data_IF_389206587635
#
_entry.id   IF_389206587635
#
_cell.length_a   1.000
_cell.length_b   1.000
_cell.length_c   1.000
_cell.angle_alpha   90.00
_cell.angle_beta   90.00
_cell.angle_gamma   90.00
#
_symmetry.space_group_name_H-M   'P 1'
#
loop_
_entity.id
_entity.type
_entity.pdbx_description
1 polymer ?
#
# COMPACT_ATOMS: atom_id res chain seq x y z
N UNK A 1 -44.80 -0.94 -24.37
CA UNK A 1 -44.10 -0.55 -22.78
C UNK A 1 -43.42 0.63 -23.14
N UNK A 2 -44.39 1.53 -22.45
CA UNK A 2 -43.50 3.08 -21.81
C UNK A 2 -42.54 2.82 -21.14
N UNK A 3 -41.39 2.90 -21.98
CA UNK A 3 -40.37 3.25 -20.56
C UNK A 3 -40.71 4.48 -19.65
N UNK A 4 -41.34 4.12 -18.81
CA UNK A 4 -41.22 5.11 -17.80
C UNK A 4 -39.79 5.81 -17.97
N UNK A 5 -39.88 7.32 -17.89
CA UNK A 5 -38.50 8.34 -18.03
C UNK A 5 -38.40 8.20 -16.43
N UNK A 6 -38.65 7.97 -15.33
CA UNK A 6 -38.61 8.38 -13.94
C UNK A 6 -37.41 7.80 -13.22
N UNK A 7 -36.73 5.96 -14.37
CA UNK A 7 -35.79 5.52 -13.62
C UNK A 7 -34.39 5.99 -14.15
N UNK A 8 -34.55 7.03 -13.20
CA UNK A 8 -32.80 7.80 -13.57
C UNK A 8 -31.89 6.84 -12.98
N UNK A 9 -31.07 5.87 -13.78
CA UNK A 9 -30.39 5.23 -13.51
C UNK A 9 -29.10 5.55 -12.10
N UNK A 10 -29.08 6.63 -11.98
CA UNK A 10 -28.23 7.46 -10.98
C UNK A 10 -28.49 8.24 -9.75
N UNK A 11 -29.69 7.99 -9.84
CA UNK A 11 -30.87 8.27 -8.81
C UNK A 11 -30.22 8.40 -7.65
N UNK A 12 -30.06 8.66 -6.18
CA UNK A 12 -29.58 9.29 -5.09
C UNK A 12 -27.98 8.82 -4.88
N UNK A 13 -27.60 8.88 -6.10
CA UNK A 13 -25.70 9.38 -5.97
C UNK A 13 -25.47 10.59 -5.16
N UNK A 14 -26.56 11.46 -5.69
CA UNK A 14 -26.00 12.96 -4.74
C UNK A 14 -26.77 12.89 -3.76
N UNK A 15 -27.53 11.95 -3.02
CA UNK A 15 -28.00 11.84 -1.84
C UNK A 15 -27.02 11.14 -0.90
N UNK A 16 -26.31 11.93 0.13
CA UNK A 16 -25.53 11.80 1.09
C UNK A 16 -26.35 11.68 2.48
N UNK A 17 -25.71 11.02 2.93
CA UNK A 17 -26.07 10.78 4.66
C UNK A 17 -26.11 12.20 5.04
N UNK A 18 -27.04 13.00 5.99
CA UNK A 18 -26.92 14.19 6.48
C UNK A 18 -25.71 14.54 6.78
N UNK A 19 -25.33 13.88 8.17
CA UNK A 19 -23.69 13.84 9.03
C UNK A 19 -22.24 13.95 7.47
N UNK A 20 -23.07 13.45 6.26
CA UNK A 20 -21.73 13.95 5.60
C UNK A 20 -22.02 14.47 4.41
N UNK A 21 -23.47 15.51 4.43
CA UNK A 21 -23.43 16.13 3.40
C UNK A 21 -22.31 17.48 3.83
N UNK A 22 -21.78 17.97 2.93
CA UNK A 22 -20.47 19.00 3.25
C UNK A 22 -20.77 20.12 2.18
N UNK A 23 -21.91 20.10 1.79
CA UNK A 23 -22.28 21.08 0.86
C UNK A 23 -23.02 22.60 1.57
N UNK A 24 -23.24 22.17 2.92
CA UNK A 24 -24.13 23.50 3.72
C UNK A 24 -23.06 23.47 5.16
N UNK A 25 -21.82 23.07 4.72
CA UNK A 25 -20.77 23.44 6.45
C UNK A 25 -20.46 24.46 6.91
N UNK A 26 -20.47 25.07 5.97
CA UNK A 26 -20.53 27.01 6.60
C UNK A 26 -22.02 27.26 7.26
N UNK A 27 -22.73 26.64 7.09
CA UNK A 27 -24.03 27.12 7.72
C UNK A 27 -24.48 26.14 8.97
N UNK A 28 -23.51 24.90 9.08
CA UNK A 28 -23.74 24.01 10.10
C UNK A 28 -23.10 24.95 11.43
N UNK A 29 -24.02 24.61 12.31
CA UNK A 29 -23.45 25.59 13.72
C UNK A 29 -23.00 24.80 15.04
N UNK A 30 -23.02 23.57 14.47
CA UNK A 30 -22.33 22.38 15.63
C UNK A 30 -20.84 22.79 15.05
N UNK A 31 -20.46 22.43 13.58
CA UNK A 31 -19.22 23.10 13.20
C UNK A 31 -18.96 24.24 13.48
N UNK A 32 -19.71 25.75 13.24
CA UNK A 32 -18.69 26.91 13.40
C UNK A 32 -18.74 27.00 15.41
N UNK A 33 -19.61 26.20 16.21
CA UNK A 33 -18.78 26.57 17.32
C UNK A 33 -17.48 25.46 17.43
N UNK A 34 -17.51 24.64 16.75
CA UNK A 34 -16.32 23.59 16.55
C UNK A 34 -14.91 25.14 16.01
N UNK A 35 -14.87 25.54 15.30
CA UNK A 35 -14.47 26.38 14.50
C UNK A 35 -13.99 27.80 15.54
N UNK A 36 -15.09 27.92 16.07
CA UNK A 36 -14.89 28.87 17.55
C UNK A 36 -14.07 28.33 18.45
N UNK A 37 -14.05 27.09 19.10
CA UNK A 37 -13.65 26.57 20.12
C UNK A 37 -11.78 26.17 19.51
N UNK A 38 -11.72 25.93 18.56
CA UNK A 38 -10.54 25.20 18.04
C UNK A 38 -9.20 25.98 18.18
N UNK A 39 -9.50 27.36 18.11
CA UNK A 39 -8.63 28.88 17.87
C UNK A 39 -7.94 28.38 16.40
N UNK A 40 -8.49 27.63 15.16
CA UNK A 40 -7.74 27.75 13.93
C UNK A 40 -7.72 29.34 13.58
N UNK A 41 -6.22 29.47 13.05
CA UNK A 41 -6.41 30.53 12.26
C UNK A 41 -5.74 31.85 13.01
N UNK A 42 -5.41 31.72 14.43
CA UNK A 42 -4.57 32.49 15.28
C UNK A 42 -3.26 32.21 15.21
N UNK A 43 -2.84 33.73 14.73
CA UNK A 43 -1.43 33.72 15.07
C UNK A 43 -1.29 33.92 16.28
N UNK A 44 -0.96 32.56 16.82
CA UNK A 44 0.20 33.11 18.51
C UNK A 44 0.94 34.17 18.46
N UNK A 45 1.25 35.92 19.05
CA UNK A 45 2.18 36.47 19.33
C UNK A 45 3.33 35.67 19.76
N UNK A 46 4.51 35.79 18.97
CA UNK A 46 5.74 34.88 19.43
C UNK A 46 5.73 35.65 20.56
N UNK A 47 6.09 35.03 21.36
CA UNK A 47 6.51 35.83 22.65
C UNK A 47 8.22 35.20 22.92
N UNK A 48 8.86 36.22 22.85
CA UNK A 48 10.82 35.47 22.82
C UNK A 48 10.41 35.36 24.93
N UNK A 49 10.97 34.47 24.69
CA UNK A 49 11.61 33.31 25.91
C UNK A 49 11.63 34.05 26.74
N UNK A 50 11.83 33.70 27.99
CA UNK A 50 12.76 33.43 29.54
C UNK A 50 12.07 32.09 30.01
N UNK A 51 13.07 30.93 30.28
CA UNK A 51 12.65 29.36 31.03
C UNK A 51 12.84 29.45 32.17
N UNK A 52 11.30 28.57 32.95
CA UNK A 52 11.53 28.44 33.86
C UNK A 52 10.99 27.06 34.05
N UNK A 53 11.62 26.07 34.38
CA UNK A 53 11.08 24.49 34.85
C UNK A 53 10.11 23.84 35.99
N UNK A 54 8.78 23.61 35.90
CA UNK A 54 8.27 23.42 36.87
C UNK A 54 8.13 21.90 36.59
N UNK A 55 8.41 20.91 37.01
CA UNK A 55 7.65 19.46 37.23
C UNK A 55 6.39 20.05 38.03
N UNK A 56 5.18 19.49 37.72
CA UNK A 56 4.08 19.33 38.32
C UNK A 56 3.58 17.45 38.70
N UNK A 57 3.90 17.18 39.38
CA UNK A 57 2.79 15.62 40.29
C UNK A 57 1.37 15.75 39.89
N UNK A 58 1.11 14.49 39.54
CA UNK A 58 -0.23 14.78 39.48
C UNK A 58 -0.60 12.90 40.53
N UNK A 59 -1.14 13.43 41.66
CA UNK A 59 -1.33 12.76 42.82
C UNK A 59 -2.53 11.89 42.05
N UNK A 60 -3.09 10.55 42.11
CA UNK A 60 -4.14 9.96 42.37
C UNK A 60 -5.13 9.72 44.01
N UNK A 61 -6.10 10.30 43.45
CA UNK A 61 -6.85 10.54 44.57
C UNK A 61 -7.83 9.01 44.74
N UNK A 62 -8.06 8.52 45.49
CA UNK A 62 -9.51 7.44 45.51
C UNK A 62 -10.30 7.79 46.39
N UNK A 63 -11.54 7.36 46.85
CA UNK A 63 -12.24 7.69 47.65
C UNK A 63 -12.85 6.05 47.91
N UNK A 64 -12.66 5.87 49.02
CA UNK A 64 -13.58 4.63 49.72
C UNK A 64 -15.20 4.93 50.56
N UNK A 65 -16.01 4.17 50.52
CA UNK A 65 -16.73 3.88 51.92
C UNK A 65 -17.66 2.48 51.17
N UNK A 66 -17.51 1.25 51.68
CA UNK A 66 -18.30 0.76 52.47
C UNK A 66 -19.53 0.65 52.52
N UNK A 67 -20.46 -0.59 52.77
CA UNK A 67 -20.93 -1.53 53.14
C UNK A 67 -21.18 -3.04 53.01
N UNK A 68 -20.55 -4.10 53.61
CA UNK A 68 -21.05 -5.82 53.58
C UNK A 68 -22.04 -5.78 54.35
N UNK A 69 -23.45 -6.61 52.86
CA UNK A 69 -23.33 -8.11 54.21
C UNK A 69 -23.95 -8.91 53.47
N UNK A 70 -23.44 -10.21 53.51
CA UNK A 70 -24.28 -11.44 53.16
C UNK A 70 -24.73 -12.43 53.15
N UNK A 71 -26.08 -12.95 52.24
CA UNK A 71 -25.86 -14.31 52.26
C UNK A 71 -26.98 -15.00 51.88
N UNK A 72 -27.43 -15.78 50.90
CA UNK A 72 -27.56 -17.09 50.16
C UNK A 72 -29.58 -17.38 49.92
N UNK A 73 -29.66 -18.26 48.91
CA UNK A 73 -30.94 -18.70 48.01
C UNK A 73 -32.20 -19.65 49.06
N UNK A 74 -33.17 -19.08 48.65
CA UNK A 74 -34.77 -19.40 49.11
C UNK A 74 -35.05 -20.10 47.75
N UNK A 75 -35.10 -21.44 48.03
CA UNK A 75 -36.15 -22.42 47.12
C UNK A 75 -37.99 -22.74 46.96
N UNK A 76 -37.94 -22.52 45.60
CA UNK A 76 -38.97 -23.26 44.98
C UNK A 76 -40.54 -23.13 45.70
N UNK A 77 -41.42 -22.56 44.75
CA UNK A 77 -42.88 -23.49 44.93
C UNK A 77 -43.28 -23.48 43.64
N UNK A 78 -44.12 -24.79 43.10
CA UNK A 78 -44.68 -24.92 42.04
C UNK A 78 -45.96 -24.71 41.92
N UNK A 79 -46.52 -24.01 40.83
CA UNK A 79 -48.27 -24.03 40.25
C UNK A 79 -48.73 -24.78 38.93
N UNK A 80 -49.44 -25.44 39.33
CA UNK A 80 -50.23 -26.58 38.40
C UNK A 80 -50.95 -25.80 37.46
N UNK A 81 -50.60 -25.69 35.79
CA UNK A 81 -51.68 -24.88 35.12
C UNK A 81 -51.76 -25.63 33.42
N UNK A 82 -52.61 -26.51 33.64
CA UNK A 82 -52.94 -27.32 32.12
C UNK A 82 -52.93 -26.06 31.32
N UNK A 83 -52.21 -25.87 30.41
CA UNK A 83 -53.15 -24.68 28.83
C UNK A 83 -52.49 -25.35 27.45
N UNK A 84 -53.45 -26.31 27.18
CA UNK A 84 -53.77 -26.76 25.41
C UNK A 84 -53.46 -26.09 24.27
N UNK A 85 -52.35 -25.72 24.28
CA UNK A 85 -51.70 -24.76 22.86
C UNK A 85 -51.11 -26.02 21.89
N UNK A 86 -51.73 -26.14 21.03
CA UNK A 86 -51.22 -26.99 19.68
C UNK A 86 -49.47 -26.83 19.79
N UNK A 87 -48.69 -27.70 19.76
CA UNK A 87 -47.67 -27.85 19.31
C UNK A 87 -47.83 -27.84 17.72
N UNK A 88 -47.59 -26.71 17.49
CA UNK A 88 -46.31 -26.45 15.81
C UNK A 88 -45.22 -26.78 16.35
N UNK A 89 -45.19 -28.63 15.28
CA UNK A 89 -44.35 -28.80 15.03
C UNK A 89 -43.16 -28.18 14.67
N UNK A 90 -42.11 -27.17 14.86
CA UNK A 90 -41.12 -26.99 14.20
C UNK A 90 -41.07 -27.48 12.69
N UNK A 91 -41.45 -26.72 11.85
CA UNK A 91 -41.34 -27.25 10.20
C UNK A 91 -39.44 -27.48 10.66
N UNK A 92 -39.20 -28.96 10.57
CA UNK A 92 -37.96 -29.51 9.82
C UNK A 92 -37.44 -27.68 8.97
N UNK A 93 -36.74 -27.21 9.03
CA UNK A 93 -35.94 -26.28 8.07
C UNK A 93 -35.29 -27.39 7.48
N UNK A 94 -36.33 -27.91 5.92
CA UNK A 94 -35.35 -28.37 5.20
C UNK A 94 -34.20 -27.95 4.88
N UNK A 95 -32.91 -28.24 5.79
CA UNK A 95 -31.91 -28.10 4.93
C UNK A 95 -31.85 -28.20 3.63
N UNK A 96 -31.93 -27.30 2.81
CA UNK A 96 -31.15 -27.65 1.90
C UNK A 96 -30.14 -27.75 1.52
N UNK A 97 -30.01 -29.31 1.32
CA UNK A 97 -28.26 -29.59 0.92
C UNK A 97 -27.77 -28.43 -0.18
N UNK A 98 -26.78 -27.94 0.23
CA UNK A 98 -26.45 -26.82 -0.34
C UNK A 98 -25.77 -27.29 -1.45
N UNK A 99 -26.80 -27.05 -3.13
CA UNK A 99 -26.36 -27.49 -4.07
C UNK A 99 -24.77 -27.72 -4.35
N UNK A 100 -23.93 -28.51 -5.02
CA UNK A 100 -22.34 -28.58 -5.60
C UNK A 100 -21.97 -27.34 -6.09
N UNK A 101 -22.74 -26.50 -6.59
CA UNK A 101 -22.16 -25.41 -7.11
C UNK A 101 -22.70 -24.24 -5.97
N UNK A 102 -23.44 -24.28 -5.34
CA UNK A 102 -23.32 -23.40 -3.99
C UNK A 102 -22.17 -23.19 -3.15
N UNK A 103 -22.11 -24.83 -3.07
CA UNK A 103 -20.56 -25.27 -2.13
C UNK A 103 -19.53 -24.53 -2.62
N UNK A 104 -18.97 -24.78 -4.18
CA UNK A 104 -18.38 -24.35 -5.22
C UNK A 104 -17.87 -22.91 -4.78
N UNK A 105 -19.50 -22.06 -5.02
CA UNK A 105 -19.29 -20.27 -4.86
C UNK A 105 -19.08 -19.91 -3.37
N UNK A 106 -19.26 -20.91 -2.68
CA UNK A 106 -18.64 -20.61 -1.02
C UNK A 106 -17.11 -20.70 -0.50
N UNK A 107 -17.11 -21.63 -1.51
CA UNK A 107 -15.56 -21.76 -1.32
C UNK A 107 -14.37 -20.86 -1.83
N UNK A 108 -14.86 -20.76 -3.23
CA UNK A 108 -14.45 -19.57 -3.94
C UNK A 108 -14.09 -18.27 -3.20
N UNK A 109 -15.36 -17.99 -2.68
CA UNK A 109 -15.64 -16.77 -1.98
C UNK A 109 -14.77 -16.43 -0.34
N UNK A 110 -14.56 -17.83 -0.06
CA UNK A 110 -14.07 -18.15 1.35
C UNK A 110 -12.08 -17.75 0.48
N UNK A 111 -11.43 -18.63 -0.22
CA UNK A 111 -10.80 -18.55 -0.77
C UNK A 111 -10.14 -17.39 -1.07
N UNK A 112 -11.12 -16.32 -1.50
CA UNK A 112 -11.39 -14.99 -1.89
C UNK A 112 -10.49 -13.95 -0.82
N UNK A 113 -11.86 -14.41 0.13
CA UNK A 113 -11.25 -13.46 1.73
C UNK A 113 -9.91 -13.81 2.40
N UNK A 114 -9.50 -15.02 2.21
CA UNK A 114 -7.92 -15.49 2.90
C UNK A 114 -6.96 -14.75 2.19
N UNK A 115 -6.98 -14.54 0.60
CA UNK A 115 -6.06 -13.60 -0.44
C UNK A 115 -5.73 -12.64 0.45
N UNK A 116 -7.10 -11.82 0.38
CA UNK A 116 -7.60 -10.54 0.82
C UNK A 116 -6.87 -10.38 2.30
N UNK A 117 -7.07 -11.22 3.07
CA UNK A 117 -6.55 -10.85 4.57
C UNK A 117 -5.23 -10.93 4.74
N UNK A 118 -4.71 -11.89 3.96
CA UNK A 118 -2.96 -12.34 3.44
C UNK A 118 -2.53 -10.95 3.07
N UNK A 119 -3.11 -10.51 1.81
CA UNK A 119 -2.60 -9.22 1.40
C UNK A 119 -2.72 -7.82 2.44
N UNK A 120 -4.09 -7.86 3.17
CA UNK A 120 -4.00 -6.93 4.22
C UNK A 120 -3.04 -6.63 5.14
N UNK A 121 -2.78 -8.26 5.53
CA UNK A 121 -1.50 -8.53 6.90
C UNK A 121 0.14 -8.07 5.99
N UNK A 122 0.49 -8.44 5.02
CA UNK A 122 1.43 -8.38 4.43
C UNK A 122 1.33 -6.34 3.84
N UNK A 123 0.21 -6.41 4.05
CA UNK A 123 0.46 -4.46 3.59
C UNK A 123 1.23 -3.61 4.38
N UNK A 124 1.85 -2.63 3.96
CA UNK A 124 2.67 -2.00 4.53
C UNK A 124 2.36 -0.68 5.06
N UNK A 125 1.87 -0.47 6.33
CA UNK A 125 1.45 0.83 7.39
C UNK A 125 2.12 2.03 6.53
N UNK A 126 1.41 3.12 6.46
CA UNK A 126 2.10 4.67 5.65
C UNK A 126 2.60 4.75 6.93
N UNK A 127 4.06 4.75 7.27
CA UNK A 127 4.77 5.23 8.39
C UNK A 127 4.24 6.75 8.47
N UNK A 128 3.86 8.12 8.25
CA UNK A 128 3.14 8.75 8.23
C UNK A 128 1.94 9.31 8.86
N UNK A 129 0.93 8.22 9.00
CA UNK A 129 -0.47 7.99 9.30
C UNK A 129 -0.31 7.69 10.85
N UNK A 130 -0.43 8.81 11.40
CA UNK A 130 -0.73 8.64 12.96
C UNK A 130 -1.63 8.31 13.66
N UNK A 131 -2.88 8.18 12.77
CA UNK A 131 -4.22 7.87 13.09
C UNK A 131 -4.21 6.68 12.21
N UNK A 132 -3.33 5.88 11.46
CA UNK A 132 -3.41 3.94 11.43
C UNK A 132 -3.05 3.79 12.30
N UNK A 133 -3.71 2.93 12.97
CA UNK A 133 -3.36 1.58 13.45
C UNK A 133 -1.34 1.24 13.60
N UNK A 134 -0.76 1.19 14.23
CA UNK A 134 0.70 1.34 13.52
C UNK A 134 0.91 -0.56 13.37
N UNK A 135 0.21 -1.01 11.95
CA UNK A 135 -0.32 -2.39 11.50
C UNK A 135 1.24 -2.91 11.66
N UNK A 136 1.75 -3.74 12.86
CA UNK A 136 3.07 -4.43 12.48
C UNK A 136 2.80 -5.58 11.23
N UNK A 137 3.61 -5.82 10.80
CA UNK A 137 3.27 -6.65 9.55
C UNK A 137 3.93 -7.84 9.84
N UNK A 138 2.87 -8.44 10.15
CA UNK A 138 2.80 -9.96 10.08
C UNK A 138 2.99 -10.98 9.25
N UNK A 139 4.32 -10.76 8.80
CA UNK A 139 4.50 -11.54 7.49
C UNK A 139 4.50 -13.45 7.33
N UNK A 140 4.39 -13.85 8.57
CA UNK A 140 4.04 -15.11 9.39
C UNK A 140 2.77 -15.64 9.04
N UNK A 141 1.99 -14.60 9.70
CA UNK A 141 0.60 -14.91 9.72
C UNK A 141 -0.17 -14.38 8.46
N UNK A 142 0.43 -13.71 7.43
CA UNK A 142 0.16 -13.56 6.21
C UNK A 142 0.73 -14.69 5.34
N UNK A 143 1.50 -15.35 5.46
CA UNK A 143 2.27 -16.85 4.74
C UNK A 143 1.16 -17.81 4.72
N UNK A 144 0.82 -17.81 6.37
CA UNK A 144 0.09 -19.30 6.90
C UNK A 144 -1.64 -18.69 6.27
N UNK A 145 -1.79 -17.50 6.03
CA UNK A 145 -2.84 -17.72 5.40
C UNK A 145 -3.14 -18.02 3.78
N UNK A 146 -1.99 -17.45 3.20
CA UNK A 146 -1.91 -17.59 1.79
C UNK A 146 -1.48 -18.90 1.96
N UNK A 147 -1.09 -20.03 2.52
CA UNK A 147 -0.95 -21.35 2.46
C UNK A 147 -2.20 -22.12 2.28
N UNK A 148 -2.84 -21.41 3.56
CA UNK A 148 -4.53 -22.45 3.91
C UNK A 148 -5.56 -21.89 2.71
N UNK A 149 -5.29 -20.56 1.94
CA UNK A 149 -5.92 -20.34 0.60
C UNK A 149 -5.70 -21.43 -0.32
N UNK A 150 -4.26 -21.51 -0.70
CA UNK A 150 -3.89 -22.37 -1.50
C UNK A 150 -4.44 -24.22 -1.43
N UNK A 151 -4.35 -24.59 -0.27
CA UNK A 151 -4.72 -25.62 0.72
C UNK A 151 -6.27 -25.95 0.35
N UNK A 152 -6.96 -24.61 0.38
CA UNK A 152 -8.69 -24.80 -0.12
C UNK A 152 -8.53 -24.70 -1.50
N UNK A 153 -8.29 -24.17 -2.12
CA UNK A 153 -8.05 -23.88 -3.51
C UNK A 153 -7.90 -25.53 -4.29
N UNK A 154 -6.57 -26.46 -3.92
CA UNK A 154 -6.40 -27.95 -4.17
C UNK A 154 -7.58 -28.89 -3.81
N UNK A 155 -8.26 -28.30 -2.93
CA UNK A 155 -9.49 -28.80 -1.96
C UNK A 155 -10.62 -28.57 -3.16
N UNK A 156 -11.05 -27.72 -3.19
CA UNK A 156 -12.46 -27.19 -4.33
C UNK A 156 -12.10 -27.61 -5.80
N UNK A 157 -10.76 -27.95 -6.14
CA UNK A 157 -10.35 -28.31 -7.58
C UNK A 157 -10.68 -29.95 -7.24
N UNK A 158 -10.11 -30.70 -6.67
CA UNK A 158 -10.60 -32.23 -6.17
C UNK A 158 -11.90 -32.37 -6.09
N UNK A 159 -12.88 -31.40 -5.62
CA UNK A 159 -13.93 -31.35 -5.30
C UNK A 159 -14.99 -31.37 -6.64
N UNK A 160 -14.39 -30.21 -7.48
CA UNK A 160 -15.18 -30.47 -9.35
C UNK A 160 -14.90 -31.27 -10.13
N UNK A 161 -13.76 -31.71 -9.95
CA UNK A 161 -13.14 -32.81 -10.33
C UNK A 161 -14.04 -34.27 -10.00
N UNK A 162 -14.36 -34.64 -8.91
CA UNK A 162 -15.17 -35.57 -8.41
C UNK A 162 -16.61 -35.17 -8.88
N UNK A 163 -17.01 -34.30 -8.49
CA UNK A 163 -18.70 -34.36 -9.15
C UNK A 163 -18.47 -33.92 -10.84
N UNK A 164 -17.91 -33.86 -11.26
CA UNK A 164 -17.71 -33.78 -12.82
C UNK A 164 -17.46 -32.27 -13.37
N UNK A 165 -17.55 -31.62 -13.02
CA UNK A 165 -17.49 -30.17 -12.90
C UNK A 165 -16.23 -29.11 -13.43
N UNK A 166 -14.88 -30.17 -13.91
CA UNK A 166 -14.06 -29.84 -14.04
C UNK A 166 -13.60 -28.29 -14.86
N UNK A 167 -14.46 -28.46 -15.94
CA UNK A 167 -14.62 -27.11 -17.46
C UNK A 167 -15.18 -26.27 -16.27
N UNK A 168 -15.49 -25.98 -14.92
CA UNK A 168 -16.06 -24.50 -14.49
C UNK A 168 -15.02 -24.19 -13.25
N UNK A 169 -13.25 -24.92 -13.64
CA UNK A 169 -12.20 -24.21 -13.33
C UNK A 169 -12.15 -22.53 -12.69
N UNK A 170 -12.07 -22.15 -11.97
CA UNK A 170 -12.21 -20.85 -11.66
C UNK A 170 -10.69 -20.39 -11.91
N UNK A 171 -10.08 -20.41 -12.91
CA UNK A 171 -8.66 -19.64 -13.70
C UNK A 171 -8.30 -18.29 -12.45
N UNK A 172 -8.77 -17.89 -12.69
CA UNK A 172 -9.01 -16.48 -11.95
C UNK A 172 -7.81 -16.80 -10.24
N UNK A 173 -9.26 -17.22 -10.04
CA UNK A 173 -9.32 -17.72 -8.36
C UNK A 173 -7.77 -18.10 -8.25
N UNK A 174 -7.44 -19.47 -9.49
CA UNK A 174 -6.12 -19.87 -9.09
C UNK A 174 -4.94 -19.12 -9.39
N UNK A 175 -5.05 -18.37 -10.51
CA UNK A 175 -4.03 -17.09 -10.34
C UNK A 175 -3.92 -16.30 -9.03
N UNK A 176 -4.94 -15.44 -8.57
CA UNK A 176 -4.83 -14.73 -7.18
C UNK A 176 -3.98 -15.72 -6.35
N UNK A 177 -4.39 -16.76 -5.68
CA UNK A 177 -3.92 -17.40 -5.10
C UNK A 177 -2.44 -18.32 -4.98
N UNK A 178 -2.39 -18.55 -5.88
CA UNK A 178 -0.75 -18.66 -6.43
C UNK A 178 0.18 -17.62 -6.59
N UNK A 179 -0.20 -16.09 -7.06
CA UNK A 179 0.49 -15.19 -7.04
C UNK A 179 0.37 -14.80 -5.99
N UNK A 180 -0.39 -14.31 -4.86
CA UNK A 180 -0.04 -14.50 -3.42
C UNK A 180 0.68 -14.96 -2.90
N UNK A 181 0.14 -16.58 -2.88
CA UNK A 181 1.11 -17.48 -2.23
C UNK A 181 3.04 -17.30 -2.56
N UNK A 182 3.09 -16.92 -3.91
CA UNK A 182 4.50 -17.26 -4.54
C UNK A 182 5.07 -15.34 -3.73
N UNK A 183 4.26 -14.33 -3.52
CA UNK A 183 4.48 -13.22 -3.01
C UNK A 183 4.97 -13.33 -1.33
N UNK A 184 3.92 -14.09 -0.67
CA UNK A 184 4.11 -14.51 0.41
C UNK A 184 5.78 -15.09 0.81
N UNK A 185 5.89 -16.18 -0.21
CA UNK A 185 6.98 -17.06 0.22
C UNK A 185 8.60 -16.08 -0.07
N UNK A 186 8.25 -15.10 -1.23
CA UNK A 186 9.17 -14.03 -1.44
C UNK A 186 9.41 -12.85 -0.63
N UNK A 187 8.50 -12.70 0.22
CA UNK A 187 8.55 -11.41 1.26
C UNK A 187 9.27 -12.56 2.74
N UNK A 188 8.92 -13.75 2.64
CA UNK A 188 9.30 -14.26 3.64
C UNK A 188 10.75 -15.05 3.90
N UNK A 189 11.63 -14.56 3.07
CA UNK A 189 13.03 -14.91 1.91
C UNK A 189 12.82 -16.43 2.22
N UNK A 190 11.61 -17.46 1.50
CA UNK A 190 11.32 -18.84 1.09
C UNK A 190 11.74 -18.43 -0.39
N UNK A 191 12.97 -18.60 -1.25
CA UNK A 191 13.36 -18.33 -2.22
C UNK A 191 12.57 -19.20 -3.07
N UNK A 192 12.79 -20.65 -2.76
CA UNK A 192 13.29 -21.72 -3.60
C UNK A 192 11.24 -21.88 -3.64
N UNK A 193 10.59 -22.35 -2.96
CA UNK A 193 8.87 -21.94 -2.72
C UNK A 193 8.43 -20.72 -3.46
N UNK A 194 8.76 -19.71 -3.58
CA UNK A 194 8.42 -18.81 -4.34
C UNK A 194 8.44 -18.68 -5.74
N UNK A 195 9.87 -19.75 -5.71
CA UNK A 195 10.32 -19.53 -7.34
C UNK A 195 9.52 -20.90 -8.28
N UNK A 196 9.38 -21.48 -7.37
CA UNK A 196 8.87 -23.03 -7.61
C UNK A 196 7.19 -22.57 -7.86
N UNK A 197 6.40 -21.91 -6.87
CA UNK A 197 5.42 -21.35 -6.86
C UNK A 197 4.94 -20.81 -8.74
N UNK A 198 6.10 -19.62 -8.97
CA UNK A 198 5.94 -18.96 -9.75
C UNK A 198 6.11 -19.22 -11.22
N UNK A 199 7.51 -21.02 -11.33
CA UNK A 199 7.07 -21.57 -11.87
C UNK A 199 5.73 -22.49 -12.58
N UNK A 200 5.16 -22.83 -12.15
CA UNK A 200 3.94 -22.98 -11.95
C UNK A 200 2.91 -22.15 -12.73
N UNK A 201 2.86 -21.00 -12.53
CA UNK A 201 2.30 -19.94 -13.18
C UNK A 201 2.79 -19.61 -14.06
N UNK A 202 3.88 -19.20 -14.65
CA UNK A 202 4.59 -19.18 -15.81
C UNK A 202 4.65 -20.03 -17.14
N UNK A 203 4.57 -21.33 -16.30
CA UNK A 203 4.43 -22.50 -18.02
C UNK A 203 3.67 -22.49 -18.15
N UNK A 204 2.13 -22.21 -17.64
CA UNK A 204 0.28 -22.06 -17.64
C UNK A 204 0.19 -20.88 -18.69
N UNK A 205 0.29 -21.15 -19.87
CA UNK A 205 -0.34 -19.97 -20.93
C UNK A 205 -1.23 -19.25 -20.91
N UNK A 206 -2.21 -20.08 -20.37
CA UNK A 206 -3.58 -19.50 -19.82
C UNK A 206 -3.11 -18.73 -18.97
N UNK A 207 -1.97 -18.17 -17.73
CA UNK A 207 -1.99 -16.36 -16.53
C UNK A 207 -1.57 -15.72 -17.98
N UNK A 208 -2.29 -14.68 -17.57
CA UNK A 208 -1.65 -13.72 -18.35
C UNK A 208 -0.81 -12.78 -17.11
N UNK A 209 0.26 -11.91 -17.90
CA UNK A 209 1.38 -11.10 -17.42
C UNK A 209 2.50 -11.97 -16.71
N UNK A 210 2.75 -13.10 -17.75
CA UNK A 210 4.06 -13.84 -17.33
C UNK A 210 4.88 -13.01 -17.32
N UNK A 211 5.00 -11.59 -17.98
CA UNK A 211 6.05 -10.54 -17.99
C UNK A 211 6.73 -10.06 -16.39
N UNK A 212 5.50 -9.89 -15.76
CA UNK A 212 5.18 -9.27 -14.59
C UNK A 212 5.97 -10.30 -13.18
N UNK A 213 5.68 -11.55 -13.56
CA UNK A 213 5.79 -12.67 -12.88
C UNK A 213 7.67 -12.77 -12.86
N UNK A 214 7.91 -13.09 -14.34
CA UNK A 214 9.60 -12.97 -14.29
C UNK A 214 10.23 -12.04 -13.81
N UNK A 215 9.68 -10.78 -13.50
CA UNK A 215 10.42 -9.27 -13.12
C UNK A 215 10.57 -9.85 -11.42
N UNK A 216 9.49 -10.57 -11.14
CA UNK A 216 9.47 -10.78 -9.53
C UNK A 216 10.46 -12.13 -9.17
N UNK A 217 10.39 -13.08 -10.16
CA UNK A 217 11.47 -13.98 -10.35
C UNK A 217 12.94 -13.59 -10.39
N UNK A 218 13.05 -12.36 -10.96
CA UNK A 218 14.62 -11.86 -11.69
C UNK A 218 14.86 -11.25 -9.91
N UNK A 219 13.91 -10.54 -9.24
CA UNK A 219 14.24 -9.89 -7.79
C UNK A 219 14.74 -11.17 -7.05
N UNK A 220 13.94 -12.61 -7.06
CA UNK A 220 14.45 -13.06 -5.69
C UNK A 220 15.66 -13.54 -6.18
N UNK A 221 16.08 -13.83 -7.43
CA UNK A 221 17.13 -14.46 -7.84
C UNK A 221 18.74 -13.18 -7.59
N UNK A 222 17.81 -11.79 -8.24
CA UNK A 222 19.08 -10.58 -7.28
C UNK A 222 19.26 -10.96 -5.79
N UNK A 223 18.10 -11.26 -5.24
CA UNK A 223 18.43 -11.12 -3.64
C UNK A 223 19.39 -12.34 -3.49
N UNK A 224 19.28 -13.58 -4.00
CA UNK A 224 20.23 -14.53 -3.75
C UNK A 224 21.38 -14.38 -4.40
N UNK A 225 21.87 -13.53 -4.75
CA UNK A 225 23.12 -13.14 -5.55
C UNK A 225 23.43 -14.00 -7.11
N UNK A 226 22.57 -14.71 -7.59
CA UNK A 226 22.74 -15.32 -8.82
C UNK A 226 22.14 -14.37 -9.72
N UNK A 227 23.18 -12.89 -9.92
CA UNK A 227 22.65 -12.13 -11.37
C UNK A 227 22.76 -12.82 -12.36
N UNK A 228 23.87 -13.64 -12.74
CA UNK A 228 23.80 -14.31 -14.33
C UNK A 228 22.01 -14.67 -14.74
N UNK A 229 21.18 -15.36 -13.82
CA UNK A 229 19.77 -16.18 -13.71
C UNK A 229 18.94 -14.63 -13.62
N UNK A 230 18.96 -14.00 -12.89
CA UNK A 230 18.65 -12.72 -12.63
C UNK A 230 18.34 -11.83 -13.83
N UNK A 231 19.37 -11.49 -14.40
CA UNK A 231 19.74 -10.74 -15.58
C UNK A 231 18.80 -11.92 -17.25
N UNK A 232 19.33 -12.82 -17.30
CA UNK A 232 17.99 -13.15 -18.22
C UNK A 232 16.46 -13.08 -18.07
N UNK A 233 16.00 -13.50 -16.28
CA UNK A 233 14.56 -13.29 -16.43
C UNK A 233 14.31 -11.95 -16.98
N UNK A 234 15.23 -10.78 -16.02
CA UNK A 234 14.74 -9.23 -16.42
C UNK A 234 15.05 -8.83 -18.00
N UNK A 235 15.73 -9.82 -19.02
CA UNK A 235 15.31 -9.41 -20.34
C UNK A 235 14.31 -10.10 -21.26
N UNK A 236 14.10 -11.18 -20.50
CA UNK A 236 12.91 -12.13 -21.20
C UNK A 236 11.88 -11.06 -20.46
N UNK A 237 11.86 -10.32 -19.36
CA UNK A 237 10.84 -9.55 -18.81
C UNK A 237 10.31 -8.78 -19.93
N UNK A 238 11.07 -7.77 -19.85
CA UNK A 238 11.79 -7.13 -21.30
C UNK A 238 11.01 -7.35 -22.65
N UNK A 239 11.90 -8.02 -23.46
CA UNK A 239 11.44 -8.59 -24.92
C UNK A 239 9.98 -9.05 -24.57
N UNK A 240 9.17 -9.62 -23.43
CA UNK A 240 7.87 -9.74 -23.44
C UNK A 240 6.65 -8.75 -23.07
N UNK A 241 7.65 -7.48 -22.96
CA UNK A 241 6.46 -6.60 -22.48
C UNK A 241 6.16 -5.64 -23.92
N UNK A 242 5.32 -5.16 -24.07
CA UNK A 242 4.75 -4.28 -24.98
C UNK A 242 5.60 -2.97 -25.27
N UNK A 243 5.21 -2.16 -25.95
CA UNK A 243 6.35 -1.41 -26.23
C UNK A 243 5.36 0.00 -25.74
N UNK A 244 3.97 -0.14 -25.67
CA UNK A 244 2.72 0.64 -25.23
C UNK A 244 3.04 0.59 -23.82
N UNK A 245 3.44 -0.67 -22.77
CA UNK A 245 3.52 -0.55 -21.72
C UNK A 245 4.99 0.25 -21.19
N UNK A 246 5.16 1.45 -21.41
CA UNK A 246 6.58 1.83 -21.01
C UNK A 246 7.27 2.60 -19.96
N UNK A 247 6.12 2.19 -18.61
CA UNK A 247 6.50 2.54 -17.35
C UNK A 247 7.01 0.89 -16.84
N UNK A 248 5.99 -0.13 -17.73
CA UNK A 248 6.70 -1.39 -17.30
C UNK A 248 8.24 -1.53 -17.29
N UNK A 249 8.43 -0.80 -18.86
CA UNK A 249 9.74 -1.04 -19.77
C UNK A 249 10.79 -0.40 -19.27
N UNK A 250 10.33 0.73 -18.29
CA UNK A 250 11.38 1.73 -17.74
C UNK A 250 11.70 0.93 -16.03
N UNK A 251 10.71 0.47 -15.50
CA UNK A 251 10.84 -0.31 -14.56
C UNK A 251 12.14 -1.56 -14.12
N UNK A 252 11.62 -1.91 -15.10
CA UNK A 252 12.70 -3.31 -15.58
C UNK A 252 14.22 -3.10 -16.12
N UNK A 253 13.86 -2.07 -16.73
CA UNK A 253 15.35 -1.50 -17.20
C UNK A 253 16.04 -1.07 -15.83
N UNK A 254 15.40 -0.08 -14.76
CA UNK A 254 16.46 0.20 -13.65
C UNK A 254 16.41 -0.92 -13.25
N UNK A 255 15.94 -2.13 -13.06
CA UNK A 255 16.26 -3.47 -12.08
C UNK A 255 17.15 -3.75 -12.95
N UNK A 256 17.43 -3.79 -14.33
CA UNK A 256 18.44 -4.59 -14.95
C UNK A 256 20.07 -3.38 -14.70
N UNK A 257 19.84 -2.30 -14.67
CA UNK A 257 20.79 -1.07 -14.12
C UNK A 257 20.90 -1.57 -13.13
N UNK A 258 20.56 -1.64 -12.03
CA UNK A 258 20.68 -1.67 -10.36
C UNK A 258 21.92 -3.36 -10.48
N UNK A 259 21.49 -4.60 -11.38
CA UNK A 259 22.11 -5.57 -11.64
C UNK A 259 23.46 -5.59 -12.14
N UNK A 260 23.78 -4.89 -12.96
CA UNK A 260 24.63 -4.40 -13.71
C UNK A 260 25.60 -3.38 -12.99
N UNK A 261 25.02 -2.55 -12.03
CA UNK A 261 26.17 -2.26 -10.91
C UNK A 261 26.21 -3.08 -9.82
N UNK A 262 25.63 -3.83 -9.15
CA UNK A 262 25.83 -5.32 -8.39
C UNK A 262 27.31 -6.42 -9.24
N UNK A 263 27.10 -6.31 -10.16
CA UNK A 263 28.10 -7.11 -11.10
C UNK A 263 29.12 -6.10 -11.46
N UNK A 264 29.91 -4.98 -10.88
CA UNK A 264 30.64 -3.87 -10.83
C UNK A 264 30.85 -3.32 -12.64
N UNK A 265 29.47 -3.77 -13.43
CA UNK A 265 29.59 -3.15 -15.12
C UNK A 265 29.18 -1.54 -14.99
N UNK A 266 29.54 -0.99 -14.38
CA UNK A 266 29.02 0.78 -14.44
C UNK A 266 28.29 1.36 -15.59
N UNK A 267 29.68 1.42 -16.62
CA UNK A 267 29.43 1.68 -18.34
C UNK A 267 28.65 1.07 -18.39
N UNK A 268 27.76 0.33 -18.47
CA UNK A 268 26.55 -0.53 -18.93
C UNK A 268 25.12 0.07 -18.06
N UNK A 269 25.67 0.30 -17.05
CA UNK A 269 24.47 0.68 -16.25
C UNK A 269 24.15 2.26 -16.64
N UNK A 270 25.58 3.10 -16.57
CA UNK A 270 25.60 4.43 -17.40
C UNK A 270 24.15 4.35 -18.27
N UNK A 271 24.42 4.08 -19.12
CA UNK A 271 23.72 4.00 -20.35
C UNK A 271 22.64 3.10 -20.35
N UNK A 272 22.36 2.69 -19.36
CA UNK A 272 20.73 2.39 -19.33
C UNK A 272 19.79 3.05 -18.34
N UNK A 273 20.54 3.61 -17.11
CA UNK A 273 19.93 4.85 -16.33
C UNK A 273 19.93 6.22 -17.35
N UNK A 274 21.12 5.91 -18.50
CA UNK A 274 20.90 7.46 -19.16
C UNK A 274 19.54 7.23 -20.31
N UNK A 275 19.10 6.04 -20.77
CA UNK A 275 17.96 5.76 -21.38
C UNK A 275 16.70 6.39 -20.66
N UNK A 276 16.61 5.26 -19.00
CA UNK A 276 15.37 5.42 -18.47
C UNK A 276 15.02 7.60 -17.85
N UNK A 277 15.94 7.83 -17.69
CA UNK A 277 16.24 9.65 -17.51
C UNK A 277 15.85 10.49 -18.51
N UNK A 278 15.58 9.63 -20.25
CA UNK A 278 15.57 10.47 -21.40
C UNK A 278 14.36 10.47 -21.52
N UNK A 279 13.75 8.88 -21.50
CA UNK A 279 12.44 8.42 -21.47
C UNK A 279 11.04 8.84 -20.19
N UNK A 280 11.45 8.78 -19.06
CA UNK A 280 10.95 8.85 -17.91
C UNK A 280 11.51 9.39 -16.91
N UNK A 281 12.26 10.52 -16.99
CA UNK A 281 12.99 11.18 -15.95
C UNK A 281 12.70 10.93 -14.61
N UNK A 282 13.12 10.45 -13.53
CA UNK A 282 13.15 10.28 -11.98
C UNK A 282 14.29 10.44 -10.93
N UNK A 283 14.13 10.78 -10.26
CA UNK A 283 15.08 11.47 -9.15
C UNK A 283 15.94 9.67 -8.69
N UNK A 284 15.60 9.07 -8.48
CA UNK A 284 16.16 8.04 -7.70
C UNK A 284 17.28 7.26 -8.48
N UNK A 285 16.52 7.01 -10.58
CA UNK A 285 17.41 6.73 -11.66
C UNK A 285 18.17 7.58 -11.99
N UNK A 286 18.15 9.32 -11.94
CA UNK A 286 18.90 10.54 -11.31
C UNK A 286 20.65 10.07 -10.31
N UNK A 287 19.80 9.90 -9.36
CA UNK A 287 21.08 9.82 -8.54
C UNK A 287 21.61 8.23 -8.77
N UNK A 288 21.21 7.28 -9.30
CA UNK A 288 21.98 5.88 -9.76
C UNK A 288 22.78 6.89 -10.79
N UNK A 289 22.41 7.17 -11.31
CA UNK A 289 23.53 8.09 -13.14
C UNK A 289 24.32 8.36 -12.16
N UNK A 290 24.23 9.51 -11.16
CA UNK A 290 25.37 10.45 -10.83
C UNK A 290 26.33 9.64 -10.25
N UNK A 291 25.72 8.29 -9.31
CA UNK A 291 26.68 7.40 -8.13
C UNK A 291 27.20 6.71 -9.26
N UNK A 292 26.67 6.10 -10.45
CA UNK A 292 27.58 5.04 -11.79
C UNK A 292 28.58 6.00 -12.50
N UNK A 293 28.62 7.02 -12.58
CA UNK A 293 29.17 8.29 -13.54
C UNK A 293 30.37 8.41 -12.18
N UNK A 294 30.57 8.41 -11.15
CA UNK A 294 31.26 8.80 -9.89
C UNK A 294 32.15 7.50 -9.95
N UNK A 295 31.55 6.58 -9.73
CA UNK A 295 32.25 5.02 -9.95
C UNK A 295 33.67 5.27 -10.92
N UNK A 296 33.07 5.62 -12.31
CA UNK A 296 33.80 5.65 -13.58
C UNK A 296 35.37 6.68 -13.82
N UNK A 297 35.06 7.59 -12.59
CA UNK A 297 35.74 9.03 -12.67
C UNK A 297 35.44 9.96 -13.58
N UNK A 298 34.01 9.87 -14.51
CA UNK A 298 33.45 10.60 -15.36
C UNK A 298 32.71 11.91 -14.97
N UNK A 299 33.23 12.69 -14.33
CA UNK A 299 32.93 13.93 -13.82
C UNK A 299 31.92 14.60 -14.46
N UNK A 300 31.89 14.63 -16.15
CA UNK A 300 31.15 15.27 -17.18
C UNK A 300 29.92 14.42 -17.26
N UNK A 301 30.27 13.00 -17.13
CA UNK A 301 28.91 12.10 -17.04
C UNK A 301 28.04 12.27 -15.62
N UNK A 302 28.99 12.77 -14.80
CA UNK A 302 28.38 12.85 -13.36
C UNK A 302 27.26 14.39 -13.25
N UNK A 303 28.50 15.51 -13.80
CA UNK A 303 27.60 16.91 -13.88
C UNK A 303 26.49 17.16 -15.11
N UNK A 304 26.07 16.52 -16.36
CA UNK A 304 25.13 16.23 -16.95
C UNK A 304 24.09 15.10 -16.18
N UNK A 305 24.48 13.98 -15.57
CA UNK A 305 23.46 14.01 -14.93
C UNK A 305 22.81 14.16 -13.40
N UNK A 306 23.84 15.13 -12.73
CA UNK A 306 22.96 16.01 -11.94
C UNK A 306 22.12 16.72 -12.75
N UNK A 307 22.63 17.94 -13.84
CA UNK A 307 21.51 18.41 -14.49
C UNK A 307 20.18 17.95 -15.04
N UNK A 308 20.41 16.59 -15.46
CA UNK A 308 19.13 16.18 -15.44
C UNK A 308 18.36 15.46 -14.74
N UNK A 309 18.89 16.27 -13.56
CA UNK A 309 17.73 15.70 -12.43
C UNK A 309 17.18 16.77 -12.12
N UNK A 310 17.78 18.30 -11.91
CA UNK A 310 17.08 19.25 -11.85
C UNK A 310 15.58 19.57 -12.97
N UNK A 311 16.13 19.12 -14.25
CA UNK A 311 15.22 19.24 -14.87
C UNK A 311 13.88 17.95 -14.78
N UNK A 312 13.95 17.12 -13.84
CA UNK A 312 12.50 16.11 -12.91
C UNK A 312 11.73 17.61 -12.39
N UNK A 313 10.38 17.51 -12.57
CA UNK A 313 9.72 18.39 -11.83
C UNK A 313 9.28 17.30 -10.60
N UNK A 314 9.35 17.95 -8.94
CA UNK A 314 8.59 17.22 -8.46
C UNK A 314 7.27 16.98 -8.24
N UNK A 315 6.79 15.99 -7.53
CA UNK A 315 5.36 16.04 -7.09
C UNK A 315 4.39 17.34 -6.48
N UNK A 316 4.56 18.32 -6.73
CA UNK A 316 3.40 19.36 -6.11
C UNK A 316 2.35 19.61 -5.91
N UNK A 317 1.48 19.14 -5.22
CA UNK A 317 0.22 18.99 -4.90
C UNK A 317 -0.17 19.29 -3.49
N UNK A 318 -1.11 20.50 -3.58
CA UNK A 318 -1.77 21.17 -2.22
C UNK A 318 -0.50 21.74 -1.32
N UNK A 319 0.05 22.05 -2.09
CA UNK A 319 1.27 22.87 -0.96
C UNK A 319 1.18 24.45 -0.46
N UNK A 320 0.15 24.73 -2.04
CA UNK A 320 0.06 26.04 -2.22
C UNK A 320 -1.59 26.70 -2.85
N UNK A 321 -2.53 25.72 -1.64
CA UNK A 321 -3.76 26.24 -1.54
C UNK A 321 -3.75 27.76 -1.82
N UNK A 322 -4.09 28.23 -1.75
CA UNK A 322 -4.04 30.14 -1.64
C UNK A 322 -5.23 29.99 -0.97
N UNK A 323 -5.94 30.50 0.03
CA UNK A 323 -7.26 31.23 0.24
C UNK A 323 -7.45 32.70 -0.10
N UNK A 324 -9.02 33.02 0.24
CA UNK A 324 -8.85 34.76 -0.48
C UNK A 324 -9.16 35.02 0.99
N UNK A 325 -9.49 34.86 2.09
CA UNK A 325 -9.14 35.42 3.63
C UNK A 325 -8.31 34.15 4.62
N UNK A 326 -6.88 35.14 5.09
CA UNK A 326 -6.34 34.44 5.86
C UNK A 326 -7.25 34.31 7.54
N UNK A 327 -8.29 35.27 7.61
CA UNK A 327 -9.16 35.29 8.82
C UNK A 327 -10.22 34.42 8.42
N UNK A 328 -10.70 34.18 7.72
CA UNK A 328 -11.91 33.56 7.54
C UNK A 328 -11.52 32.14 7.86
N UNK A 329 -11.60 31.28 9.24
CA UNK A 329 -11.66 30.32 9.95
C UNK A 329 -12.34 28.90 9.26
N UNK A 330 -13.37 29.14 8.41
CA UNK A 330 -13.67 28.05 7.26
C UNK A 330 -12.74 27.70 6.18
N UNK A 331 -11.98 28.86 5.81
CA UNK A 331 -10.97 28.76 4.69
C UNK A 331 -9.48 28.33 5.09
N UNK A 332 -9.22 28.52 5.99
CA UNK A 332 -7.55 27.82 7.16
C UNK A 332 -8.33 26.40 7.54
N UNK A 333 -9.18 26.12 7.51
CA UNK A 333 -9.49 25.01 8.22
C UNK A 333 -9.78 23.78 6.56
N UNK A 334 -10.11 24.74 5.82
CA UNK A 334 -10.38 23.40 4.34
C UNK A 334 -9.17 23.55 3.86
N UNK A 335 -8.00 24.73 4.31
CA UNK A 335 -7.02 24.70 3.15
C UNK A 335 -6.22 23.80 4.46
N UNK A 336 -6.08 23.37 5.37
CA UNK A 336 -5.37 22.79 6.88
C UNK A 336 -5.82 20.99 6.81
N UNK A 337 -7.05 20.73 6.61
CA UNK A 337 -7.69 19.01 6.19
C UNK A 337 -7.02 19.20 4.81
N UNK A 338 -7.18 19.58 3.57
CA UNK A 338 -6.34 19.19 2.12
C UNK A 338 -4.98 19.16 2.20
N UNK A 339 -4.07 20.01 3.31
CA UNK A 339 -2.72 19.90 3.23
C UNK A 339 -2.54 18.79 4.15
N UNK A 340 -3.55 18.20 5.01
CA UNK A 340 -3.59 16.79 5.75
C UNK A 340 -3.93 15.70 4.80
N UNK A 341 -4.32 16.03 4.00
CA UNK A 341 -4.95 14.38 3.23
C UNK A 341 -3.64 14.00 2.76
N UNK A 342 -4.49 12.37 2.09
CA UNK A 342 -3.08 11.42 2.00
C UNK A 342 -2.72 12.01 0.74
N UNK A 343 -3.10 12.50 -0.17
CA UNK A 343 -2.26 13.10 -1.46
C UNK A 343 -1.17 14.09 -0.96
N UNK A 344 -1.58 14.89 -0.19
CA UNK A 344 -1.00 16.35 -0.03
C UNK A 344 0.45 15.86 0.81
N UNK A 345 0.34 14.53 2.11
CA UNK A 345 1.31 13.44 2.54
C UNK A 345 2.56 12.79 1.40
N UNK A 346 1.50 11.54 0.18
CA UNK A 346 2.79 12.13 -0.77
C UNK A 346 3.32 12.77 -1.46
N UNK A 347 2.44 14.06 -1.81
CA UNK A 347 3.37 14.99 -2.30
C UNK A 347 4.74 15.24 -1.57
N UNK A 348 4.33 15.60 -0.50
CA UNK A 348 5.56 16.24 0.65
C UNK A 348 6.55 15.24 0.56
N UNK A 349 6.27 13.90 1.01
CA UNK A 349 7.04 12.59 0.91
C UNK A 349 7.87 12.62 -0.55
N UNK A 350 6.99 13.35 -1.64
CA UNK A 350 7.90 12.96 -2.97
C UNK A 350 8.96 14.17 -2.92
N UNK A 351 8.86 15.03 -2.85
CA UNK A 351 9.33 16.60 -2.59
C UNK A 351 10.37 16.47 -1.69
N UNK A 352 10.42 15.91 -0.82
CA UNK A 352 11.50 15.47 0.61
C UNK A 352 12.33 14.36 0.08
N UNK A 353 12.14 13.33 -0.59
CA UNK A 353 12.66 12.13 -1.55
C UNK A 353 13.49 12.66 -2.85
N UNK A 354 12.86 13.45 -3.08
CA UNK A 354 13.96 14.71 -4.49
C UNK A 354 14.97 15.44 -3.64
N UNK A 355 14.50 16.35 -2.99
CA UNK A 355 15.53 17.18 -1.79
C UNK A 355 16.50 16.38 -1.35
N UNK A 356 16.74 14.68 -0.83
CA UNK A 356 17.25 13.76 -0.46
C UNK A 356 18.34 13.30 -1.69
N UNK A 357 17.78 12.99 -3.07
CA UNK A 357 18.34 12.80 -4.38
C UNK A 357 19.11 13.36 -4.76
N UNK A 358 18.67 14.81 -4.55
CA UNK A 358 19.63 15.71 -5.13
C UNK A 358 20.83 16.12 -4.42
N UNK A 359 20.14 16.26 -3.06
CA UNK A 359 21.44 16.52 -1.97
C UNK A 359 22.98 15.08 -2.29
N UNK A 360 22.12 14.16 -2.12
CA UNK A 360 23.24 12.91 -2.33
C UNK A 360 24.09 12.87 -3.50
N UNK A 361 23.30 13.38 -4.60
CA UNK A 361 23.80 13.29 -5.98
C UNK A 361 24.68 14.80 -5.85
N UNK A 362 24.55 15.41 -5.12
CA UNK A 362 25.71 17.01 -5.52
C UNK A 362 26.89 16.42 -4.21
N UNK A 363 26.55 16.04 -3.19
CA UNK A 363 27.75 15.09 -1.94
C UNK A 363 28.49 14.58 -2.76
N UNK A 364 27.75 13.43 -3.91
CA UNK A 364 28.96 12.76 -4.63
C UNK A 364 29.64 13.15 -5.80
N UNK A 365 28.70 14.12 -6.41
CA UNK A 365 29.42 15.01 -7.44
C UNK A 365 30.63 15.67 -7.00
N UNK A 366 30.78 16.30 -5.57
CA UNK A 366 31.29 17.03 -4.84
C UNK A 366 32.85 16.35 -4.48
N UNK A 367 32.51 14.79 -4.56
CA UNK A 367 33.74 14.05 -3.66
C UNK A 367 34.68 14.14 -4.56
N UNK A 368 34.22 14.05 -6.27
CA UNK A 368 35.06 13.95 -7.51
C UNK A 368 35.93 15.12 -7.67
N UNK A 369 35.38 16.22 -6.96
CA UNK A 369 36.58 17.45 -7.06
C UNK A 369 38.06 17.07 -6.40
N UNK A 370 38.99 17.66 -6.81
CA UNK A 370 40.49 17.13 -6.48
C UNK A 370 40.41 18.16 -5.57
N UNK A 371 40.89 18.07 -4.20
CA UNK A 371 41.02 19.55 -3.02
C UNK A 371 42.16 19.71 -3.33
N UNK A 372 42.27 20.94 -4.13
CA UNK A 372 43.52 22.03 -3.55
C UNK A 372 44.68 21.59 -4.41
N UNK A 373 44.98 22.97 -5.04
CA UNK A 373 46.54 23.64 -4.85
C UNK A 373 47.59 22.57 -5.43
N UNK A 374 47.81 22.96 -6.60
CA UNK A 374 49.51 23.47 -7.21
C UNK A 374 49.76 24.64 -6.94
N UNK A 375 50.73 25.33 -5.87
CA UNK A 375 51.28 26.25 -6.16
C UNK A 375 52.38 26.73 -6.98
N UNK A 376 51.97 26.69 -8.26
CA UNK A 376 53.41 27.18 -9.25
C UNK A 376 53.20 28.11 -10.68
N UNK A 377 52.99 29.08 -10.25
CA UNK A 377 53.64 30.40 -10.69
C UNK A 377 54.76 31.55 -10.40
N UNK A 378 55.41 31.02 -10.13
CA UNK A 378 56.45 31.75 -9.93
C UNK A 378 57.46 32.35 -11.03
#
# INVERSE_FOLDING_TARGET
MVVDEDDELYAGFNEVAPALDTRNLREDQDFQDALRTAGIGRKLPSRMGTGMTRMGTVSVRGNSSRAATAARPVTAVRAAGYTSTLRDLPARDDVKEDSIEERVKQMEARIMTLVEESCMLSARSDPDDDNAPKKEVDLGQALAKAQEASAMERQLIRMQEQANLGDTHNLDLTFAVLCNLAGQYAVNEMYTEALNTYQLLTRNKLFPHANRLKVNMGNIYFKMGEHPKALKLYRMALDQTPTAEKDLRMKVMHNIGLLLVRMGKFRDAVTNFQHIMHEQGDFQTGLHLVLCSVALNDAEGAKAAFHAMLDVEPPTFHQDITIDDENDAYECVVRDVVRGDRLSRWSRRGAAHAERCLALAAAAAAMQRPGSRGPDSG
#
